data_IF_169158159896
#
_entry.id   IF_169158159896
#
_cell.length_a   1.000
_cell.length_b   1.000
_cell.length_c   1.000
_cell.angle_alpha   90.00
_cell.angle_beta   90.00
_cell.angle_gamma   90.00
#
_symmetry.space_group_name_H-M   'P 1'
#
loop_
_entity.id
_entity.type
_entity.pdbx_description
1 polymer ?
#
# COMPACT_ATOMS: atom_id res chain seq x y z
N UNK A 1 15.87 1.33 -33.24
CA UNK A 1 16.11 1.30 -31.91
C UNK A 1 15.80 1.09 -30.41
N UNK A 2 15.93 -0.19 -30.10
CA UNK A 2 15.08 -0.45 -29.05
C UNK A 2 15.88 -0.21 -27.60
N UNK A 3 15.87 0.61 -26.91
CA UNK A 3 16.26 1.06 -25.88
C UNK A 3 15.93 0.10 -24.62
N UNK A 4 16.96 -1.22 -24.48
CA UNK A 4 17.09 -2.16 -23.84
C UNK A 4 17.46 -1.45 -22.40
N UNK A 5 16.50 -0.95 -21.26
CA UNK A 5 16.63 -0.05 -20.01
C UNK A 5 17.05 -1.38 -19.08
N UNK A 6 18.58 -1.30 -18.95
CA UNK A 6 19.25 -2.38 -17.94
C UNK A 6 18.73 -1.78 -16.47
N UNK A 7 17.60 -1.74 -16.33
CA UNK A 7 16.99 -1.55 -14.70
C UNK A 7 17.01 -3.03 -14.06
N UNK A 8 17.81 -3.16 -13.06
CA UNK A 8 18.19 -4.03 -12.51
C UNK A 8 17.02 -4.81 -12.11
N UNK A 9 16.90 -6.01 -12.63
CA UNK A 9 16.12 -7.25 -12.22
C UNK A 9 16.65 -7.52 -10.38
N UNK A 10 16.00 -6.65 -9.75
CA UNK A 10 16.24 -7.50 -7.88
C UNK A 10 16.57 -9.08 -8.21
N UNK A 11 17.18 -9.17 -7.47
CA UNK A 11 17.31 -11.15 -7.64
C UNK A 11 16.35 -11.35 -6.79
N UNK A 12 15.80 -12.66 -7.54
CA UNK A 12 14.87 -13.57 -7.02
C UNK A 12 14.80 -13.25 -5.48
N UNK A 13 13.91 -13.19 -5.18
CA UNK A 13 12.98 -13.08 -3.46
C UNK A 13 13.63 -14.39 -3.00
N UNK A 14 14.67 -14.67 -2.44
CA UNK A 14 15.12 -15.81 -1.99
C UNK A 14 14.38 -16.11 -0.40
N UNK A 15 13.92 -16.86 0.11
CA UNK A 15 13.59 -17.64 1.20
C UNK A 15 14.97 -17.73 2.09
N UNK A 16 15.30 -16.82 2.65
CA UNK A 16 16.00 -17.30 3.32
C UNK A 16 16.16 -18.50 4.86
N UNK A 17 16.50 -19.26 4.72
CA UNK A 17 16.58 -20.16 5.91
C UNK A 17 16.63 -19.48 7.41
N UNK A 18 16.02 -20.29 8.03
CA UNK A 18 16.29 -19.44 9.58
C UNK A 18 17.74 -19.53 9.84
N UNK A 19 18.42 -18.54 10.79
CA UNK A 19 19.40 -18.94 11.07
C UNK A 19 19.97 -19.72 11.82
N UNK A 20 20.20 -20.77 12.40
CA UNK A 20 20.51 -22.05 13.34
C UNK A 20 22.04 -22.30 13.45
N UNK A 21 21.89 -22.58 14.65
CA UNK A 21 23.50 -23.30 15.60
C UNK A 21 23.58 -25.14 15.01
N UNK A 22 24.85 -25.31 14.59
CA UNK A 22 24.66 -26.47 13.73
C UNK A 22 24.01 -27.58 14.28
N UNK A 23 23.41 -27.62 15.35
CA UNK A 23 22.63 -28.83 16.15
C UNK A 23 21.10 -28.27 16.05
N UNK A 24 20.84 -27.18 16.06
CA UNK A 24 19.28 -26.85 16.18
C UNK A 24 18.40 -26.46 14.32
N UNK A 25 19.05 -27.07 13.54
CA UNK A 25 18.36 -27.67 11.91
C UNK A 25 17.33 -28.85 12.29
N UNK A 26 17.77 -29.84 13.09
CA UNK A 26 17.05 -30.99 12.72
C UNK A 26 16.39 -31.23 13.62
N UNK A 27 16.08 -30.31 15.18
CA UNK A 27 14.99 -30.44 15.52
C UNK A 27 13.93 -29.30 15.50
N UNK A 28 14.70 -28.48 14.99
CA UNK A 28 13.53 -27.40 14.19
C UNK A 28 12.70 -27.93 13.24
N UNK A 29 13.44 -28.28 11.77
CA UNK A 29 13.17 -29.46 11.15
C UNK A 29 12.02 -30.33 11.20
N UNK A 30 12.54 -30.99 12.61
CA UNK A 30 11.58 -32.30 12.79
C UNK A 30 10.16 -31.41 13.80
N UNK A 31 10.09 -30.57 14.33
CA UNK A 31 8.73 -30.08 14.53
C UNK A 31 8.09 -29.25 13.65
N UNK A 32 8.68 -28.74 12.72
CA UNK A 32 8.02 -27.86 11.13
C UNK A 32 7.48 -28.97 10.73
N UNK A 33 7.74 -30.24 10.61
CA UNK A 33 7.56 -31.14 9.78
C UNK A 33 6.06 -32.02 10.46
N UNK A 34 6.42 -32.14 11.96
CA UNK A 34 5.54 -32.37 12.70
C UNK A 34 3.93 -32.01 12.58
N UNK A 35 3.96 -30.32 12.57
CA UNK A 35 3.12 -29.09 12.72
C UNK A 35 2.56 -28.81 11.60
N UNK A 36 3.38 -28.63 10.39
CA UNK A 36 3.25 -27.58 9.19
C UNK A 36 1.90 -28.20 8.58
N UNK A 37 1.03 -29.55 8.83
CA UNK A 37 0.13 -30.13 7.78
C UNK A 37 -1.00 -29.75 8.84
N UNK A 38 -1.02 -29.48 10.28
CA UNK A 38 -2.04 -29.60 11.19
C UNK A 38 -2.67 -28.21 10.54
N UNK A 39 -4.07 -28.71 11.12
CA UNK A 39 -5.33 -27.53 10.53
C UNK A 39 -4.98 -26.21 11.50
N UNK A 40 -4.99 -25.07 10.58
CA UNK A 40 -4.67 -23.61 11.53
C UNK A 40 -6.53 -23.51 12.23
N UNK A 41 -5.60 -22.95 13.59
CA UNK A 41 -6.59 -22.96 14.62
C UNK A 41 -6.42 -21.52 14.97
N UNK A 42 -7.74 -20.22 14.22
CA UNK A 42 -7.85 -18.98 14.78
C UNK A 42 -8.93 -18.57 15.39
N UNK A 43 -8.23 -19.06 17.23
CA UNK A 43 -9.47 -18.91 18.06
C UNK A 43 -9.86 -16.93 18.38
N UNK A 44 -8.90 -16.12 17.64
CA UNK A 44 -9.57 -14.89 17.18
C UNK A 44 -9.25 -14.62 15.97
N UNK A 45 -10.44 -13.31 15.05
CA UNK A 45 -10.20 -12.84 14.32
C UNK A 45 -11.11 -11.69 14.13
N UNK A 46 -10.58 -10.80 12.81
CA UNK A 46 -11.40 -9.63 12.77
C UNK A 46 -12.20 -9.65 11.30
N UNK A 47 -12.15 -11.05 10.20
CA UNK A 47 -13.21 -11.41 9.82
C UNK A 47 -14.15 -11.20 10.22
N UNK A 48 -14.70 -10.23 8.62
CA UNK A 48 -15.90 -10.27 8.68
C UNK A 48 -16.89 -11.06 8.09
N UNK A 49 -17.72 -11.53 9.00
CA UNK A 49 -18.34 -12.75 8.36
C UNK A 49 -19.37 -13.04 7.07
N UNK A 50 -19.89 -11.74 6.60
CA UNK A 50 -20.98 -11.57 5.58
C UNK A 50 -19.62 -12.34 4.55
N UNK A 51 -18.68 -11.67 4.51
CA UNK A 51 -17.61 -12.40 3.41
C UNK A 51 -17.47 -13.71 3.17
N UNK A 52 -17.72 -14.26 4.49
CA UNK A 52 -17.48 -16.05 4.34
C UNK A 52 -18.96 -16.29 3.63
N UNK A 53 -19.99 -15.73 4.20
CA UNK A 53 -21.18 -16.48 4.05
C UNK A 53 -21.56 -15.99 2.40
N UNK A 54 -20.85 -15.54 1.98
CA UNK A 54 -21.59 -14.77 0.36
C UNK A 54 -20.63 -15.41 -0.55
N UNK A 55 -19.45 -15.69 0.04
CA UNK A 55 -18.29 -16.30 -0.68
C UNK A 55 -17.70 -15.57 -2.08
N UNK A 56 -17.76 -14.27 -2.18
CA UNK A 56 -17.79 -13.38 -3.27
C UNK A 56 -16.39 -13.22 -3.29
N UNK A 57 -16.03 -13.50 -4.63
CA UNK A 57 -14.57 -13.13 -5.23
C UNK A 57 -13.97 -11.66 -5.55
N UNK A 58 -12.98 -11.49 -4.84
CA UNK A 58 -12.43 -10.31 -5.03
C UNK A 58 -11.78 -10.12 -5.89
N UNK A 59 -12.24 -9.29 -6.83
CA UNK A 59 -12.22 -8.63 -8.53
C UNK A 59 -11.07 -7.99 -8.69
N UNK A 60 -10.15 -7.47 -7.66
CA UNK A 60 -8.40 -7.08 -7.33
C UNK A 60 -8.10 -6.85 -6.77
N UNK A 61 -6.57 -7.13 -6.33
CA UNK A 61 -6.10 -7.45 -5.11
C UNK A 61 -6.25 -6.06 -3.96
N UNK A 62 -6.58 -4.83 -5.03
CA UNK A 62 -6.27 -3.63 -3.43
C UNK A 62 -7.95 -4.01 -3.02
N UNK A 63 -8.90 -4.27 -3.17
CA UNK A 63 -10.18 -4.76 -2.72
C UNK A 63 -9.45 -5.70 -1.43
N UNK A 64 -9.09 -6.37 -1.62
CA UNK A 64 -8.35 -7.61 -0.56
C UNK A 64 -7.61 -6.90 0.17
N UNK A 65 -6.85 -6.34 0.48
CA UNK A 65 -5.79 -6.05 0.63
C UNK A 65 -5.46 -5.05 1.39
N UNK A 66 -6.79 -3.34 0.59
CA UNK A 66 -6.28 -2.85 1.73
C UNK A 66 -8.01 -2.00 2.10
N UNK A 67 -8.64 -2.89 1.45
CA UNK A 67 -10.56 -2.62 1.25
C UNK A 67 -11.03 -2.89 3.06
N UNK A 68 -10.40 -4.26 3.19
CA UNK A 68 -10.67 -4.94 4.57
C UNK A 68 -9.43 -4.78 6.00
N UNK A 69 -8.41 -4.63 5.10
CA UNK A 69 -7.31 -4.89 6.33
C UNK A 69 -6.89 -3.10 6.10
N UNK A 70 -7.40 -2.74 7.87
CA UNK A 70 -6.66 -1.19 8.19
C UNK A 70 -5.21 -1.35 8.51
N UNK A 71 -4.38 -2.26 8.48
CA UNK A 71 -3.38 -1.80 8.46
C UNK A 71 -2.52 -1.76 7.59
N UNK A 72 -3.26 -2.31 6.06
CA UNK A 72 -2.58 -2.21 5.16
C UNK A 72 -3.30 -0.66 3.99
N UNK A 73 -2.02 0.22 3.98
CA UNK A 73 -2.43 0.94 3.17
C UNK A 73 -1.25 1.11 1.83
N UNK A 74 -2.51 1.84 0.50
CA UNK A 74 -1.02 1.72 -0.73
C UNK A 74 0.05 2.64 -0.24
N UNK A 75 1.26 1.70 -1.00
CA UNK A 75 1.88 2.74 -1.05
C UNK A 75 1.92 4.28 -1.66
N UNK A 76 3.10 4.67 -1.97
CA UNK A 76 3.05 6.26 -3.03
C UNK A 76 3.26 5.90 -4.34
N UNK A 77 2.82 6.51 -5.47
CA UNK A 77 3.01 6.24 -6.47
C UNK A 77 4.52 6.80 -6.95
N UNK A 78 5.69 5.46 -7.56
CA UNK A 78 7.37 5.82 -7.34
C UNK A 78 7.21 7.01 -8.85
N UNK A 79 6.86 7.98 -9.18
CA UNK A 79 7.69 8.79 -10.31
C UNK A 79 6.71 10.17 -10.76
N UNK A 80 7.31 11.07 -11.42
CA UNK A 80 6.75 12.25 -11.71
C UNK A 80 6.15 12.48 -12.58
N UNK A 81 4.77 13.14 -12.32
CA UNK A 81 3.78 13.88 -13.07
C UNK A 81 2.83 13.32 -13.76
N UNK A 82 2.70 12.91 -14.50
CA UNK A 82 2.12 11.85 -15.67
C UNK A 82 1.21 10.11 -15.25
N UNK A 83 2.23 9.54 -14.49
CA UNK A 83 2.21 8.15 -13.78
C UNK A 83 1.03 9.04 -12.05
N UNK A 84 1.20 9.80 -11.30
CA UNK A 84 0.47 10.20 -10.57
C UNK A 84 -0.66 10.29 -11.18
N UNK A 85 -1.87 11.41 -12.38
CA UNK A 85 -2.75 11.06 -12.54
C UNK A 85 -3.23 9.25 -12.78
N UNK A 86 -2.61 8.30 -13.49
CA UNK A 86 -2.97 7.33 -13.74
C UNK A 86 -3.08 6.17 -12.71
N UNK A 87 -2.62 6.52 -11.59
CA UNK A 87 -2.00 6.01 -10.00
C UNK A 87 -3.36 6.66 -9.30
N UNK A 88 -4.04 7.70 -9.34
CA UNK A 88 -5.42 8.34 -8.91
C UNK A 88 -6.06 7.88 -9.11
N UNK A 89 -6.33 7.59 -10.22
CA UNK A 89 -7.39 6.94 -11.35
C UNK A 89 -7.48 4.72 -11.34
N UNK A 90 -6.45 4.50 -10.58
CA UNK A 90 -6.56 3.19 -10.01
C UNK A 90 -6.76 2.62 -9.50
N UNK A 91 -6.56 3.71 -7.81
CA UNK A 91 -6.62 3.31 -6.54
C UNK A 91 -7.87 4.18 -5.87
N UNK A 92 -8.02 5.13 -6.57
CA UNK A 92 -8.71 6.33 -5.78
C UNK A 92 -10.24 5.36 -5.23
N UNK A 93 -11.04 4.26 -6.09
CA UNK A 93 -12.00 4.43 -5.68
C UNK A 93 -12.08 2.77 -4.78
N UNK A 94 -10.99 2.38 -4.94
CA UNK A 94 -10.93 0.97 -3.97
C UNK A 94 -10.40 1.52 -2.70
N UNK A 95 -9.24 2.59 -2.80
CA UNK A 95 -8.22 2.92 -1.18
C UNK A 95 -8.90 4.18 -0.70
N UNK A 96 -9.86 5.05 -1.67
CA UNK A 96 -9.86 5.72 -1.29
C UNK A 96 -8.61 6.70 -1.14
N UNK A 97 -8.75 8.24 -1.00
CA UNK A 97 -7.85 9.24 -0.31
C UNK A 97 -7.31 8.96 1.01
N UNK A 98 -7.76 8.52 2.33
CA UNK A 98 -7.44 7.97 3.38
C UNK A 98 -6.51 7.39 3.57
N UNK A 99 -6.34 6.05 2.62
CA UNK A 99 -5.53 4.99 2.90
C UNK A 99 -4.73 4.43 1.96
N UNK A 100 -3.97 6.59 1.28
CA UNK A 100 -2.46 6.85 0.50
C UNK A 100 -1.85 7.67 1.70
N UNK A 101 -0.22 6.89 1.86
CA UNK A 101 0.25 8.21 2.50
C UNK A 101 0.44 9.57 1.96
N UNK A 102 -0.12 10.05 0.66
CA UNK A 102 0.36 11.09 0.19
C UNK A 102 1.38 10.68 -0.83
N UNK A 103 2.37 12.07 -1.05
CA UNK A 103 3.90 12.04 -1.84
C UNK A 103 4.72 11.64 -0.27
N UNK A 104 5.89 10.81 -1.03
CA UNK A 104 6.86 10.36 -0.08
C UNK A 104 8.20 10.62 -1.32
N UNK A 105 9.18 10.95 -1.02
CA UNK A 105 10.72 11.76 -0.83
C UNK A 105 11.83 10.78 -0.96
N UNK A 106 12.65 10.68 -1.98
CA UNK A 106 13.58 10.60 -1.60
C UNK A 106 14.72 11.16 -0.59
N UNK A 107 15.36 11.11 0.50
CA UNK A 107 15.61 11.86 1.10
C UNK A 107 17.55 12.53 0.29
N UNK A 108 17.64 11.96 -0.53
CA UNK A 108 19.24 12.05 -1.10
C UNK A 108 18.39 13.10 -2.36
N UNK A 109 17.45 13.68 -2.06
CA UNK A 109 17.37 14.85 -3.00
C UNK A 109 16.58 16.11 -2.68
N UNK A 110 17.11 16.30 -1.16
CA UNK A 110 16.87 17.00 0.11
C UNK A 110 16.07 19.06 -0.31
N UNK A 111 17.14 19.00 -0.76
CA UNK A 111 16.85 20.42 -1.36
C UNK A 111 15.49 20.85 -2.54
N UNK A 112 15.17 19.55 -3.29
CA UNK A 112 14.17 19.70 -4.37
C UNK A 112 12.93 19.21 -3.43
N UNK A 113 13.17 19.00 -2.29
CA UNK A 113 11.31 18.30 -1.70
C UNK A 113 10.40 18.64 -1.35
N UNK A 114 10.31 20.21 -1.14
CA UNK A 114 9.68 21.17 -1.20
C UNK A 114 8.88 21.18 -2.27
N UNK A 115 9.51 21.82 -3.50
CA UNK A 115 9.25 22.02 -4.99
C UNK A 115 8.19 20.91 -5.34
N UNK A 116 9.07 19.44 -5.01
CA UNK A 116 8.36 18.12 -5.81
C UNK A 116 6.90 17.73 -4.79
N UNK A 117 6.80 18.07 -3.36
CA UNK A 117 5.75 17.94 -2.81
C UNK A 117 4.58 19.21 -2.85
N UNK A 118 4.81 20.18 -3.21
CA UNK A 118 4.17 20.96 -3.83
C UNK A 118 3.47 21.22 -4.77
N UNK A 119 4.60 20.35 -5.81
CA UNK A 119 3.58 19.75 -7.32
C UNK A 119 2.84 18.46 -7.03
N UNK A 120 3.37 17.59 -6.06
CA UNK A 120 2.36 16.60 -6.21
C UNK A 120 1.13 16.91 -5.12
N UNK A 121 1.13 17.87 -4.69
CA UNK A 121 0.05 18.94 -4.13
C UNK A 121 -1.19 19.46 -5.22
N UNK A 122 -0.59 19.77 -6.01
CA UNK A 122 -1.55 20.52 -7.03
C UNK A 122 -2.24 19.40 -7.82
N UNK A 123 -1.31 18.54 -8.10
CA UNK A 123 -1.82 17.26 -9.14
C UNK A 123 -2.86 16.76 -8.86
N UNK A 124 -2.73 16.44 -7.00
CA UNK A 124 -3.67 15.47 -6.05
C UNK A 124 -5.10 16.79 -5.87
N UNK A 125 -4.40 17.34 -5.82
CA UNK A 125 -5.86 19.13 -6.35
C UNK A 125 -6.78 19.11 -7.38
N UNK A 126 -5.86 18.92 -8.52
CA UNK A 126 -6.71 19.02 -9.57
C UNK A 126 -7.53 17.44 -9.76
N UNK A 127 -6.73 16.44 -9.38
CA UNK A 127 -7.86 15.14 -9.82
C UNK A 127 -9.21 15.14 -8.94
N UNK A 128 -8.80 15.83 -7.74
CA UNK A 128 -10.33 16.03 -6.96
C UNK A 128 -11.23 17.05 -7.53
N UNK A 129 -10.30 18.04 -8.18
CA UNK A 129 -11.30 18.67 -9.08
C UNK A 129 -12.42 18.64 -9.74
N UNK A 130 -11.62 17.50 -10.64
CA UNK A 130 -11.59 16.87 -12.34
C UNK A 130 -13.10 15.45 -11.63
N UNK A 131 -12.54 14.23 -10.57
CA UNK A 131 -13.17 13.92 -10.25
C UNK A 131 -14.70 14.11 -9.55
N UNK A 132 -14.65 15.30 -8.90
CA UNK A 132 -15.86 15.87 -8.04
C UNK A 132 -16.96 16.00 -8.97
N UNK A 133 -18.43 15.67 -8.53
CA UNK A 133 -19.64 16.24 -8.77
C UNK A 133 -19.76 16.94 -7.74
N UNK A 134 -20.64 18.92 -8.14
CA UNK A 134 -20.32 19.84 -7.37
C UNK A 134 -21.20 19.11 -5.99
N UNK A 135 -21.04 19.60 -4.88
CA UNK A 135 -22.13 19.45 -3.27
C UNK A 135 -21.53 18.75 -2.39
N UNK A 136 -20.81 18.15 -2.43
CA UNK A 136 -19.96 18.02 -0.90
C UNK A 136 -19.54 18.89 -0.03
N UNK A 137 -20.01 18.85 1.49
CA UNK A 137 -18.58 20.00 1.79
C UNK A 137 -17.59 19.15 2.91
N UNK A 138 -17.76 18.15 3.31
CA UNK A 138 -16.59 17.21 3.68
C UNK A 138 -15.35 17.36 3.01
N UNK A 139 -15.43 17.53 1.62
CA UNK A 139 -14.14 18.07 0.62
C UNK A 139 -13.22 18.61 0.49
N UNK A 140 -13.77 20.19 1.10
CA UNK A 140 -13.11 21.52 1.21
C UNK A 140 -11.91 21.15 1.97
N UNK A 141 -11.86 20.14 3.18
CA UNK A 141 -10.54 20.11 4.08
C UNK A 141 -9.89 18.62 3.13
N UNK A 142 -10.22 18.14 2.38
CA UNK A 142 -9.42 16.94 1.83
C UNK A 142 -8.03 17.02 1.52
N UNK A 143 -7.77 18.07 1.05
CA UNK A 143 -6.35 18.67 0.71
C UNK A 143 -5.67 19.02 1.49
N UNK A 144 -6.21 19.68 2.59
CA UNK A 144 -5.29 20.50 4.07
C UNK A 144 -5.05 19.00 4.47
N UNK A 145 -6.14 18.05 4.82
CA UNK A 145 -6.02 16.67 5.35
C UNK A 145 -4.59 15.98 4.92
N UNK A 146 -4.76 15.57 3.48
CA UNK A 146 -3.37 14.90 3.00
C UNK A 146 -2.63 15.80 3.09
N UNK A 147 -1.79 16.76 3.48
CA UNK A 147 -0.69 17.49 3.68
C UNK A 147 -0.12 17.81 5.11
N UNK A 148 -0.93 17.23 5.86
CA UNK A 148 -0.74 18.18 7.20
C UNK A 148 -1.54 16.33 7.95
N UNK A 149 -2.18 15.79 7.84
CA UNK A 149 -2.67 14.78 8.70
C UNK A 149 -2.58 13.45 8.37
N UNK A 150 -2.59 13.16 7.09
CA UNK A 150 -2.57 12.27 6.10
C UNK A 150 -0.95 11.16 6.53
N UNK A 151 0.15 11.52 6.42
CA UNK A 151 0.84 10.91 6.72
C UNK A 151 1.00 10.53 8.59
N UNK A 152 0.47 11.32 9.13
CA UNK A 152 0.41 10.99 10.80
C UNK A 152 -0.31 9.85 11.33
N UNK A 153 -1.71 10.06 10.46
CA UNK A 153 -2.42 9.22 10.04
C UNK A 153 -2.07 7.48 9.74
N UNK A 154 -1.57 7.48 8.86
CA UNK A 154 -1.27 6.21 8.31
C UNK A 154 -0.05 5.74 8.97
N UNK A 155 1.02 6.59 9.11
CA UNK A 155 1.88 6.24 9.76
C UNK A 155 2.18 5.64 11.61
N UNK A 156 1.00 6.27 12.11
CA UNK A 156 0.41 6.35 13.51
C UNK A 156 1.37 7.41 14.30
N UNK A 157 2.12 8.49 13.42
CA UNK A 157 2.48 9.44 14.06
C UNK A 157 1.69 10.25 14.87
#
# INVERSE_FOLDING_TARGET
>A
MTSTNPCHRSPPLELHPTPADPGTPTITRRLDEHVRDQPVTAPHGNVDADLLLQDRPFWEPATLLTGFNPSVCVGVPWWFLDTVGRFRAAVTETAGFPRTPGFVDQTSVFCSISARHGMARRVDAGFLIVERRPGEPEAADLPVHQVSKQAQAVFRL
#
